data_IF_412208896505
#
_entry.id   IF_412208896505
#
_cell.length_a   1.000
_cell.length_b   1.000
_cell.length_c   1.000
_cell.angle_alpha   90.00
_cell.angle_beta   90.00
_cell.angle_gamma   90.00
#
_symmetry.space_group_name_H-M   'P 1'
#
loop_
_entity.id
_entity.type
_entity.pdbx_description
1 polymer ?
#
# COMPACT_ATOMS: atom_id res chain seq x y z
N UNK A 1 -11.27 6.31 -4.30
CA UNK A 1 -11.43 5.02 -4.79
C UNK A 1 -9.93 4.26 -5.00
N UNK A 2 -9.62 2.80 -4.66
CA UNK A 2 -8.55 2.48 -4.42
C UNK A 2 -8.62 1.08 -5.11
N UNK A 3 -7.51 1.01 -6.37
CA UNK A 3 -7.86 -0.22 -7.21
C UNK A 3 -6.34 -1.16 -7.07
N UNK A 4 -6.60 -2.65 -7.41
CA UNK A 4 -5.53 -3.62 -7.16
C UNK A 4 -6.26 -4.53 -7.83
N UNK A 5 -5.38 -5.14 -8.70
CA UNK A 5 -5.84 -5.90 -9.79
C UNK A 5 -6.62 -5.84 -11.18
N UNK A 6 -6.84 -4.45 -10.89
CA UNK A 6 -8.19 -3.55 -12.27
C UNK A 6 -9.33 -3.82 -10.97
N UNK A 7 -9.44 -4.51 -10.26
CA UNK A 7 -10.74 -4.10 -9.15
C UNK A 7 -10.87 -3.53 -7.96
N UNK A 8 -12.18 -3.09 -7.69
CA UNK A 8 -11.88 -2.00 -6.18
C UNK A 8 -12.11 -2.61 -5.15
N UNK A 9 -11.23 -2.37 -4.20
CA UNK A 9 -10.47 -2.99 -3.12
C UNK A 9 -11.17 -2.09 -2.12
N UNK A 10 -11.29 -0.51 -2.07
CA UNK A 10 -11.77 0.03 -0.98
C UNK A 10 -12.22 1.55 -1.48
N UNK A 11 -13.39 1.93 -0.94
CA UNK A 11 -14.09 3.50 -1.76
C UNK A 11 -14.67 3.92 -0.55
N UNK A 12 -14.90 5.42 -0.85
CA UNK A 12 -15.34 6.24 0.56
C UNK A 12 -16.69 7.53 -0.49
N UNK A 13 -17.15 7.63 -0.30
CA UNK A 13 -18.18 9.21 -0.51
C UNK A 13 -17.58 9.97 0.18
N UNK A 14 -16.66 10.17 1.59
CA UNK A 14 -16.83 10.79 2.29
C UNK A 14 -17.32 10.47 3.81
N UNK A 15 -18.86 9.85 3.34
CA UNK A 15 -19.11 8.99 4.71
C UNK A 15 -19.23 7.94 4.98
N UNK A 16 -19.40 6.93 4.28
CA UNK A 16 -19.15 5.51 4.59
C UNK A 16 -18.29 4.98 3.81
N UNK A 17 -17.27 3.73 4.29
CA UNK A 17 -16.42 3.26 3.67
C UNK A 17 -17.13 2.24 2.66
N UNK A 18 -16.90 1.44 1.73
CA UNK A 18 -16.88 0.05 1.09
C UNK A 18 -15.74 -0.21 1.12
N UNK A 19 -16.05 -1.80 0.88
CA UNK A 19 -14.66 -3.16 0.36
C UNK A 19 -14.94 -4.03 -0.40
N UNK A 20 -14.29 -4.26 -0.42
CA UNK A 20 -14.48 -5.73 -1.76
C UNK A 20 -14.58 -6.69 -1.06
N UNK A 21 -15.48 -7.91 -1.39
CA UNK A 21 -15.59 -9.26 -0.73
C UNK A 21 -14.54 -10.05 -1.27
N UNK A 22 -13.88 -9.92 -1.53
CA UNK A 22 -12.18 -10.47 -1.82
C UNK A 22 -11.52 -10.98 -0.75
N UNK A 23 -11.87 -12.12 -0.51
CA UNK A 23 -10.78 -13.23 0.99
C UNK A 23 -9.57 -12.73 0.95
N UNK A 24 -8.68 -11.94 -0.36
CA UNK A 24 -7.28 -11.16 0.21
C UNK A 24 -7.40 -10.45 0.73
N UNK A 25 -8.29 -9.89 1.21
CA UNK A 25 -8.10 -8.17 2.02
C UNK A 25 -9.27 -8.14 2.81
N UNK A 26 -10.41 -9.14 2.89
CA UNK A 26 -10.98 -9.61 3.83
C UNK A 26 -10.90 -9.51 5.18
N UNK A 27 -11.49 -8.43 6.30
CA UNK A 27 -11.28 -8.19 7.32
C UNK A 27 -9.77 -7.28 7.73
N UNK A 28 -9.06 -6.73 6.30
CA UNK A 28 -7.81 -6.24 6.66
C UNK A 28 -7.38 -5.01 5.55
N UNK A 29 -8.46 -4.61 5.48
CA UNK A 29 -8.84 -2.93 5.17
C UNK A 29 -9.10 -2.18 5.98
N UNK A 30 -8.37 -1.07 6.12
CA UNK A 30 -9.47 0.27 6.57
C UNK A 30 -9.03 1.63 6.08
N UNK A 31 -10.32 1.96 5.02
CA UNK A 31 -10.55 3.48 4.81
C UNK A 31 -10.56 4.43 5.86
N UNK A 32 -9.20 5.88 5.92
CA UNK A 32 -9.77 6.97 6.16
C UNK A 32 -10.86 7.29 5.82
N UNK A 33 -12.24 7.96 5.89
CA UNK A 33 -12.83 8.56 5.44
C UNK A 33 -12.27 10.26 5.24
N UNK A 34 -11.93 10.80 5.89
CA UNK A 34 -11.25 12.42 5.98
C UNK A 34 -10.64 12.07 5.27
N UNK A 35 -9.14 11.63 4.98
CA UNK A 35 -7.75 11.53 4.45
C UNK A 35 -7.89 10.76 3.04
N UNK A 36 -8.46 9.37 2.92
CA UNK A 36 -9.04 8.33 1.60
C UNK A 36 -7.64 7.98 1.97
N UNK A 37 -6.91 7.75 2.96
CA UNK A 37 -5.74 6.85 3.48
C UNK A 37 -6.16 5.52 3.86
N UNK A 38 -5.56 4.07 3.06
CA UNK A 38 -5.47 2.95 3.02
C UNK A 38 -4.86 2.63 4.24
N UNK A 39 -5.13 1.54 5.02
CA UNK A 39 -4.42 1.08 5.82
C UNK A 39 -4.90 -0.81 5.15
N UNK A 40 -4.09 -1.49 5.27
CA UNK A 40 -3.75 -2.95 4.69
C UNK A 40 -2.82 -3.44 6.26
N UNK A 41 -4.14 -4.11 7.11
CA UNK A 41 -3.29 -5.23 8.25
C UNK A 41 -2.84 -6.44 7.63
N UNK A 42 -2.01 -7.11 8.69
CA UNK A 42 -1.46 -8.81 8.35
C UNK A 42 -1.14 -8.39 6.55
N UNK A 43 -0.10 -7.94 6.56
CA UNK A 43 0.63 -7.68 4.95
C UNK A 43 1.24 -9.27 5.30
N UNK A 44 0.97 -10.01 4.13
CA UNK A 44 1.49 -11.27 3.49
C UNK A 44 2.00 -10.78 1.84
N UNK A 45 2.89 -11.64 1.54
CA UNK A 45 3.46 -11.69 0.10
C UNK A 45 2.08 -12.07 -0.81
N UNK A 46 0.74 -12.50 -0.87
CA UNK A 46 0.10 -12.18 -1.83
C UNK A 46 -0.67 -10.69 -2.05
N UNK A 47 -0.51 -10.05 -0.94
CA UNK A 47 -1.12 -8.91 -1.32
C UNK A 47 0.14 -7.54 -1.74
N UNK A 48 1.51 -8.11 -2.04
CA UNK A 48 2.46 -7.66 -2.97
C UNK A 48 1.87 -7.16 -4.45
N UNK A 49 1.95 -6.58 -4.73
CA UNK A 49 1.40 -5.52 -6.23
C UNK A 49 1.18 -4.09 -6.40
N UNK A 50 0.73 -3.78 -7.90
CA UNK A 50 0.35 -2.59 -7.70
C UNK A 50 -1.07 -1.98 -7.33
N UNK A 51 -1.13 -1.00 -6.77
CA UNK A 51 -2.51 -0.32 -5.87
C UNK A 51 -2.69 0.89 -6.73
N UNK A 52 -4.00 1.28 -7.41
CA UNK A 52 -3.69 2.60 -8.11
C UNK A 52 -4.90 2.97 -7.04
N UNK A 53 -4.83 4.44 -6.71
CA UNK A 53 -5.55 5.87 -6.10
C UNK A 53 -5.69 6.62 -6.89
N UNK A 54 -7.38 6.77 -7.11
CA UNK A 54 -8.02 7.57 -7.48
C UNK A 54 -8.90 8.78 -6.54
N UNK A 55 -8.41 9.90 -6.89
CA UNK A 55 -8.75 10.84 -6.03
C UNK A 55 -9.72 11.44 -6.65
N UNK A 56 -11.64 11.63 -6.47
CA UNK A 56 -11.65 12.57 -7.29
C UNK A 56 -12.70 13.48 -6.61
N UNK A 57 -12.26 14.84 -6.87
CA UNK A 57 -12.63 16.33 -6.03
C UNK A 57 -13.24 17.07 -7.30
N UNK A 58 -14.63 16.95 -7.04
CA UNK A 58 -15.52 17.88 -7.88
C UNK A 58 -15.01 17.79 -9.43
N UNK A 59 -14.41 18.54 -9.75
CA UNK A 59 -13.61 19.06 -11.25
C UNK A 59 -12.37 18.12 -11.75
N UNK A 60 -11.76 17.91 -10.18
CA UNK A 60 -10.60 17.64 -10.76
C UNK A 60 -10.27 16.10 -10.18
N UNK A 61 -9.62 15.33 -11.14
CA UNK A 61 -9.61 13.70 -11.08
C UNK A 61 -7.76 13.43 -10.48
N UNK A 62 -7.02 12.93 -9.25
CA UNK A 62 -6.12 13.39 -9.24
C UNK A 62 -5.98 11.55 -9.29
N UNK A 63 -4.74 10.71 -9.36
CA UNK A 63 -4.25 9.03 -10.02
C UNK A 63 -2.75 9.46 -8.63
N UNK A 64 -2.75 8.45 -8.15
CA UNK A 64 -1.33 8.27 -7.66
C UNK A 64 -1.31 6.50 -7.53
N UNK A 65 -0.18 6.15 -8.52
CA UNK A 65 0.27 4.32 -8.23
C UNK A 65 1.19 4.19 -6.93
N UNK A 66 1.07 3.30 -6.02
CA UNK A 66 2.02 2.33 -5.57
C UNK A 66 2.08 1.13 -5.20
N UNK A 67 3.78 0.83 -6.14
CA UNK A 67 4.25 -0.62 -6.17
C UNK A 67 4.49 -1.23 -4.69
N UNK A 68 3.46 -1.94 -4.10
CA UNK A 68 3.71 -2.30 -3.17
C UNK A 68 4.33 -3.85 -3.39
N UNK A 69 5.88 -4.27 -2.59
CA UNK A 69 6.30 -5.59 -1.94
C UNK A 69 6.60 -6.10 -0.78
N UNK A 70 5.98 -6.93 -0.51
CA UNK A 70 5.93 -7.70 0.86
C UNK A 70 7.15 -8.80 0.76
N UNK A 71 8.34 -9.00 1.51
CA UNK A 71 9.44 -10.12 1.10
C UNK A 71 9.25 -10.73 2.74
N UNK A 72 8.81 -12.07 2.77
CA UNK A 72 9.11 -12.66 4.25
C UNK A 72 10.91 -12.94 4.11
N UNK A 73 11.28 -13.10 5.61
CA UNK A 73 12.59 -12.90 5.41
C UNK A 73 12.91 -14.63 6.75
N UNK A 74 13.38 -15.14 5.98
CA UNK A 74 13.59 -16.98 6.86
C UNK A 74 14.95 -16.29 7.54
N UNK A 75 15.20 -15.80 8.72
CA UNK A 75 15.94 -15.84 9.37
C UNK A 75 16.60 -17.23 10.23
N UNK A 76 17.85 -17.79 9.31
CA UNK A 76 18.26 -19.04 9.26
C UNK A 76 18.78 -18.56 11.03
N UNK A 77 18.68 -20.32 11.65
CA UNK A 77 19.12 -19.80 13.17
C UNK A 77 20.59 -20.19 12.86
N UNK A 78 21.21 -19.27 13.38
CA UNK A 78 23.02 -19.64 13.92
C UNK A 78 22.68 -20.52 15.17
N UNK A 79 23.69 -21.57 15.82
CA UNK A 79 23.33 -22.09 16.98
C UNK A 79 24.54 -21.29 17.45
N UNK A 80 24.43 -20.56 18.73
CA UNK A 80 25.30 -20.01 19.46
C UNK A 80 24.92 -20.43 20.83
N UNK A 81 26.31 -21.07 20.89
CA UNK A 81 27.12 -21.33 22.37
C UNK A 81 26.88 -21.35 23.86
N UNK A 82 26.06 -21.80 24.68
CA UNK A 82 25.66 -21.41 25.84
C UNK A 82 26.02 -20.20 26.51
N UNK A 83 24.97 -19.55 27.03
CA UNK A 83 25.08 -18.19 27.54
C UNK A 83 24.15 -16.63 27.28
N UNK A 84 23.87 -17.14 25.90
CA UNK A 84 23.31 -16.00 25.50
C UNK A 84 21.54 -15.88 25.19
N UNK A 85 20.77 -14.86 25.38
CA UNK A 85 19.37 -15.01 25.30
C UNK A 85 19.13 -14.84 24.05
N UNK A 86 18.04 -15.65 23.90
CA UNK A 86 17.24 -15.71 22.60
C UNK A 86 16.54 -14.49 22.32
N UNK A 87 16.94 -13.86 20.97
CA UNK A 87 15.93 -12.76 20.04
C UNK A 87 14.56 -13.39 19.99
N UNK A 88 13.41 -13.45 20.61
CA UNK A 88 12.42 -14.49 19.71
C UNK A 88 12.56 -14.14 18.42
N UNK A 89 11.82 -15.23 17.35
CA UNK A 89 11.25 -16.00 16.27
C UNK A 89 10.40 -14.53 15.88
N UNK A 90 10.38 -13.18 15.50
CA UNK A 90 8.71 -12.93 14.60
C UNK A 90 9.40 -13.14 13.27
N UNK A 91 8.64 -13.63 12.58
CA UNK A 91 8.95 -14.14 10.92
C UNK A 91 8.68 -12.26 10.36
N UNK A 92 9.82 -11.47 10.24
CA UNK A 92 10.00 -9.98 9.79
C UNK A 92 9.68 -9.91 8.35
N UNK A 93 8.21 -10.02 8.17
CA UNK A 93 8.08 -9.83 7.02
C UNK A 93 8.45 -7.89 6.83
N UNK A 94 9.11 -7.59 5.85
CA UNK A 94 9.10 -6.24 5.40
C UNK A 94 8.65 -5.76 4.07
N UNK A 95 8.06 -4.60 4.24
CA UNK A 95 6.92 -3.67 3.61
C UNK A 95 7.67 -2.78 2.25
N UNK A 96 7.89 -2.68 1.15
CA UNK A 96 8.32 -1.45 0.32
C UNK A 96 7.59 -1.19 -0.36
N UNK A 97 7.27 0.13 -0.28
CA UNK A 97 6.60 0.78 -1.29
C UNK A 97 7.04 1.92 -2.09
N UNK A 98 6.82 1.82 -3.48
CA UNK A 98 7.49 2.32 -4.06
C UNK A 98 6.01 3.15 -4.70
N UNK A 99 6.70 4.75 -5.08
CA UNK A 99 5.45 5.52 -5.77
C UNK A 99 5.99 5.67 -7.08
N UNK A 100 5.33 4.84 -7.87
CA UNK A 100 5.28 5.31 -9.38
C UNK A 100 4.71 6.13 -10.28
N UNK A 101 5.54 7.36 -10.16
CA UNK A 101 4.82 8.57 -11.70
C UNK A 101 4.81 8.15 -12.60
N UNK A 102 3.78 7.38 -13.41
CA UNK A 102 3.73 7.43 -14.45
C UNK A 102 3.38 8.51 -15.27
N UNK A 103 4.86 9.49 -15.62
CA UNK A 103 4.49 10.45 -16.59
C UNK A 103 3.53 10.34 -17.69
N UNK A 104 2.37 9.95 -18.01
CA UNK A 104 1.60 10.26 -19.55
C UNK A 104 2.43 11.69 -19.98
N UNK A 105 3.13 11.71 -20.59
CA UNK A 105 2.84 12.49 -22.17
C UNK A 105 1.41 12.37 -22.47
N UNK A 106 0.74 13.69 -22.72
CA UNK A 106 1.15 14.32 -23.56
C UNK A 106 1.19 15.92 -22.50
N UNK A 107 1.77 16.66 -22.97
CA UNK A 107 2.11 18.38 -22.82
C UNK A 107 2.85 17.96 -21.14
N UNK A 108 4.02 18.05 -21.22
CA UNK A 108 4.81 18.76 -20.35
C UNK A 108 5.35 19.87 -20.21
N UNK A 109 4.54 20.71 -19.00
CA UNK A 109 5.14 22.04 -18.72
C UNK A 109 5.28 22.22 -17.67
N UNK A 110 7.00 22.25 -17.65
CA UNK A 110 7.49 22.64 -16.44
C UNK A 110 7.41 22.47 -14.87
N UNK A 111 8.11 21.56 -14.39
CA UNK A 111 8.85 21.66 -13.44
C UNK A 111 9.66 22.87 -12.93
N UNK A 112 8.33 23.67 -12.18
CA UNK A 112 9.15 24.91 -11.05
C UNK A 112 9.03 24.55 -9.68
N UNK A 113 9.91 23.57 -9.31
CA UNK A 113 10.16 24.16 -7.99
C UNK A 113 10.67 25.39 -7.26
N UNK A 114 9.93 25.61 -6.88
CA UNK A 114 10.42 26.57 -6.29
C UNK A 114 9.54 26.61 -4.45
N UNK A 115 10.86 26.46 -3.32
CA UNK A 115 10.47 26.78 -2.34
C UNK A 115 9.87 28.16 -1.85
N UNK A 116 8.85 27.91 -0.88
CA UNK A 116 8.85 28.49 0.49
C UNK A 116 8.39 28.07 1.53
#
# INVERSE_FOLDING_TARGET
MWWFGGSIIAETDGNEASYTKDERFRDRLKLNNQTGSLTIKNMRITVSGVYHLEINHNTVISNKTFSVTVQEFEVKRESVMEGDSVISQSCCCSVYIHNCDWATGDHMTDIQNNPF
#
